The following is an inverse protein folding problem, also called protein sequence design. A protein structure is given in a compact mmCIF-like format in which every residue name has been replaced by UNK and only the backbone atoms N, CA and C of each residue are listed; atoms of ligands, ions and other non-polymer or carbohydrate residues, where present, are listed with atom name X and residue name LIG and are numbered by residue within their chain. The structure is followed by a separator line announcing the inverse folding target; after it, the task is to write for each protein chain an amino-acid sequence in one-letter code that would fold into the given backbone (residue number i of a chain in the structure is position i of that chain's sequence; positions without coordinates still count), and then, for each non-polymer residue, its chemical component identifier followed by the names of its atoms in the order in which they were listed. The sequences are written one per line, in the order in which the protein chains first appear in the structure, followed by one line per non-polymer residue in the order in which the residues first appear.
data_IF_841529843961
#
_entry.id   IF_841529843961
#
_cell.length_a   1.000
_cell.length_b   1.000
_cell.length_c   1.000
_cell.angle_alpha   90.00
_cell.angle_beta   90.00
_cell.angle_gamma   90.00
#
_symmetry.space_group_name_H-M   'P 1'
#
loop_
_entity.id
_entity.type
_entity.pdbx_description
1 polymer ?
#
# COMPACT_ATOMS: atom_id res chain seq x y z
N UNK A 1 -1.62 -9.87 3.73
CA UNK A 1 -1.17 -9.44 5.01
C UNK A 1 -0.91 -10.42 6.18
N UNK A 2 0.46 -9.47 6.49
CA UNK A 2 1.17 -9.97 7.85
C UNK A 2 0.91 -9.68 9.15
N UNK A 3 0.08 -10.01 9.81
CA UNK A 3 0.26 -9.34 11.38
C UNK A 3 0.35 -10.30 12.58
N UNK A 4 1.47 -9.34 13.21
CA UNK A 4 1.86 -9.91 14.33
C UNK A 4 2.27 -9.34 15.62
N UNK A 5 2.43 -9.36 16.65
CA UNK A 5 3.10 -8.47 17.52
C UNK A 5 4.25 -8.05 17.33
N UNK A 6 4.87 -7.44 18.61
CA UNK A 6 5.93 -6.94 18.35
C UNK A 6 7.07 -7.47 18.54
N UNK A 7 8.47 -7.80 17.98
CA UNK A 7 9.38 -8.80 18.47
C UNK A 7 9.07 -10.37 17.93
N UNK A 8 8.15 -10.33 17.21
CA UNK A 8 7.62 -11.88 16.19
C UNK A 8 8.57 -11.69 14.97
N UNK A 9 9.14 -10.94 14.90
CA UNK A 9 10.08 -11.26 13.11
C UNK A 9 9.69 -10.03 12.19
N UNK A 10 8.39 -9.52 12.45
CA UNK A 10 7.92 -9.15 11.06
C UNK A 10 8.90 -8.32 9.92
N UNK A 11 9.79 -7.77 10.56
CA UNK A 11 10.68 -6.60 10.00
C UNK A 11 12.04 -8.15 8.89
N UNK A 12 11.93 -8.82 9.92
CA UNK A 12 12.95 -10.25 9.14
C UNK A 12 11.98 -10.66 8.33
N UNK A 13 10.88 -11.08 8.73
CA UNK A 13 10.09 -11.62 7.41
C UNK A 13 10.34 -10.55 6.08
N UNK A 14 9.67 -9.65 6.47
CA UNK A 14 9.81 -8.28 5.20
C UNK A 14 11.02 -8.14 3.81
N UNK A 15 12.18 -8.43 4.98
CA UNK A 15 13.71 -8.24 4.49
C UNK A 15 13.78 -9.67 3.96
N UNK A 16 12.98 -10.41 3.99
CA UNK A 16 13.26 -11.91 3.65
C UNK A 16 12.74 -12.03 2.48
N UNK A 17 11.46 -11.52 2.46
CA UNK A 17 10.59 -11.58 1.00
C UNK A 17 11.04 -10.32 0.13
N UNK A 18 11.50 -8.83 0.69
CA UNK A 18 12.58 -8.12 -0.28
C UNK A 18 13.64 -8.91 -0.88
N UNK A 19 14.78 -9.19 -0.15
CA UNK A 19 15.83 -9.96 -1.07
C UNK A 19 15.56 -11.33 -1.41
N UNK A 20 14.51 -11.85 -1.42
CA UNK A 20 14.06 -12.88 -2.64
C UNK A 20 13.21 -12.22 -3.40
N UNK A 21 12.47 -11.27 -3.81
CA UNK A 21 12.10 -10.43 -5.13
C UNK A 21 13.71 -9.73 -5.46
N UNK A 22 14.68 -9.64 -5.24
CA UNK A 22 15.69 -8.68 -5.80
C UNK A 22 16.46 -10.28 -6.31
N UNK A 23 16.96 -11.38 -5.83
CA UNK A 23 17.40 -12.64 -6.46
C UNK A 23 16.42 -13.21 -7.55
N UNK A 24 14.96 -12.83 -7.51
CA UNK A 24 14.45 -13.46 -8.72
C UNK A 24 13.97 -12.25 -9.65
N UNK A 25 14.74 -11.19 -9.78
CA UNK A 25 14.70 -9.85 -10.40
C UNK A 25 12.99 -9.44 -10.26
N UNK A 26 12.74 -9.09 -9.36
CA UNK A 26 11.69 -8.84 -9.08
C UNK A 26 11.62 -7.32 -8.83
N UNK A 27 11.29 -6.62 -9.61
CA UNK A 27 11.13 -5.13 -9.15
C UNK A 27 10.41 -4.62 -8.14
N UNK A 28 10.45 -4.89 -6.88
CA UNK A 28 10.46 -4.97 -5.34
C UNK A 28 10.64 -3.26 -4.75
N UNK A 29 9.96 -2.57 -4.10
CA UNK A 29 10.05 -1.55 -3.51
C UNK A 29 9.58 -1.87 -1.97
N UNK A 30 10.39 -1.42 -1.03
CA UNK A 30 10.06 -1.81 0.48
C UNK A 30 9.29 0.24 1.15
N UNK A 31 8.34 -0.09 1.54
CA UNK A 31 7.82 1.64 2.06
C UNK A 31 7.39 1.55 3.57
N UNK A 32 7.81 2.74 4.45
CA UNK A 32 6.95 2.35 6.01
C UNK A 32 6.43 3.92 5.93
N UNK A 33 5.91 4.04 6.78
CA UNK A 33 4.95 5.41 6.99
C UNK A 33 5.94 6.39 7.73
N UNK A 34 6.62 6.09 8.48
CA UNK A 34 7.70 7.05 8.90
C UNK A 34 9.20 6.33 8.35
N UNK A 35 10.24 7.13 8.26
CA UNK A 35 12.19 7.63 8.27
C UNK A 35 12.68 6.22 9.50
N UNK A 36 11.86 6.65 10.50
CA UNK A 36 12.78 5.46 11.27
C UNK A 36 12.21 3.95 11.47
N UNK A 37 10.81 3.50 10.64
CA UNK A 37 10.49 2.52 10.55
C UNK A 37 11.15 2.09 9.20
N UNK A 38 11.06 3.21 7.83
CA UNK A 38 12.34 2.80 6.74
C UNK A 38 13.25 2.18 6.99
N UNK A 39 14.34 3.29 8.17
CA UNK A 39 15.45 2.60 8.54
C UNK A 39 15.60 1.05 9.15
N UNK A 40 14.36 0.83 9.50
CA UNK A 40 14.58 -0.92 10.18
C UNK A 40 14.38 -2.09 9.04
N UNK A 41 14.52 -1.46 7.45
CA UNK A 41 14.44 -2.35 6.49
C UNK A 41 15.50 -2.29 5.74
N UNK A 42 16.45 -1.83 6.43
CA UNK A 42 18.62 -1.86 5.65
C UNK A 42 18.33 -3.03 5.40
N UNK A 43 19.55 -3.19 4.37
CA UNK A 43 20.19 -4.46 4.87
C UNK A 43 21.66 -4.19 4.55
N UNK A 44 22.30 -4.39 5.93
CA UNK A 44 23.84 -3.68 5.67
C UNK A 44 25.11 -4.55 4.61
N UNK A 45 25.62 -3.29 4.25
CA UNK A 45 26.17 -3.41 2.90
C UNK A 45 25.56 -3.77 1.49
N UNK A 46 24.52 -3.33 1.54
CA UNK A 46 23.73 -3.31 0.46
C UNK A 46 23.29 -1.83 0.29
N UNK A 47 22.56 -1.68 -1.02
CA UNK A 47 22.08 -0.33 -1.14
C UNK A 47 20.35 -0.81 -0.89
N UNK A 48 20.00 -1.70 -0.59
CA UNK A 48 18.87 -2.06 -0.70
C UNK A 48 18.06 -1.24 0.75
N UNK A 49 17.46 -0.56 0.42
CA UNK A 49 16.56 -0.11 1.53
C UNK A 49 14.89 0.20 1.63
N UNK A 50 14.43 0.88 2.82
CA UNK A 50 12.98 1.28 2.58
C UNK A 50 13.26 2.31 2.39
N UNK A 51 12.36 3.02 1.27
CA UNK A 51 11.92 4.27 1.45
C UNK A 51 10.69 4.56 2.19
N UNK A 52 10.65 6.16 2.62
CA UNK A 52 9.01 6.62 3.40
C UNK A 52 7.59 6.52 2.36
N UNK A 53 6.71 6.33 2.59
CA UNK A 53 5.76 6.20 1.99
C UNK A 53 5.86 7.33 0.77
N UNK A 54 6.09 8.96 1.31
CA UNK A 54 6.08 10.00 1.19
C UNK A 54 6.79 9.77 -0.16
N UNK A 55 8.55 9.42 0.32
CA UNK A 55 9.42 9.85 -0.68
C UNK A 55 9.08 8.66 -1.93
N UNK A 56 8.81 6.97 -2.14
CA UNK A 56 8.55 6.40 -3.08
C UNK A 56 7.72 7.13 -3.90
N UNK A 57 6.76 7.66 -3.18
CA UNK A 57 5.63 8.32 -4.48
C UNK A 57 5.20 9.84 -4.27
N UNK A 58 6.17 10.51 -3.51
CA UNK A 58 6.64 11.76 -4.20
C UNK A 58 5.40 12.79 -3.30
N UNK A 59 5.49 12.38 -2.18
CA UNK A 59 4.06 12.92 -1.63
C UNK A 59 3.89 14.47 -0.60
N UNK A 60 3.49 15.19 -0.58
CA UNK A 60 3.37 16.67 0.41
C UNK A 60 2.69 16.32 1.43
N UNK A 61 2.70 17.12 2.36
CA UNK A 61 1.86 16.61 3.74
C UNK A 61 0.67 16.74 3.66
N UNK A 62 -0.06 16.61 2.73
CA UNK A 62 -1.49 16.81 2.31
C UNK A 62 -1.68 15.20 1.14
N UNK A 63 -0.96 14.38 1.42
CA UNK A 63 -1.10 13.00 0.55
C UNK A 63 -0.97 13.58 -1.24
N UNK A 64 -0.61 15.07 -1.23
CA UNK A 64 -1.14 14.90 -2.73
C UNK A 64 0.50 14.45 -3.58
N UNK A 65 -0.12 13.81 -4.85
CA UNK A 65 1.57 13.45 -5.65
C UNK A 65 1.98 15.11 -6.05
N UNK A 66 3.24 15.07 -5.95
CA UNK A 66 4.30 16.20 -7.32
C UNK A 66 4.74 15.16 -8.26
N UNK A 67 4.38 13.82 -8.64
CA UNK A 67 4.66 13.65 -9.77
C UNK A 67 3.88 13.73 -11.07
N UNK A 68 4.40 14.65 -12.14
CA UNK A 68 4.07 14.37 -13.32
C UNK A 68 3.66 13.36 -14.31
N UNK A 69 2.95 12.41 -13.74
CA UNK A 69 2.50 10.90 -14.63
C UNK A 69 2.62 11.44 -15.86
N UNK A 70 2.23 12.37 -16.60
CA UNK A 70 2.40 12.32 -18.27
C UNK A 70 3.96 12.64 -18.71
N UNK A 71 4.79 12.96 -17.95
CA UNK A 71 6.56 12.78 -18.24
C UNK A 71 7.32 11.78 -17.48
N UNK A 72 6.50 10.84 -19.12
CA UNK A 72 6.91 9.45 -18.99
C UNK A 72 8.71 9.00 -19.21
N UNK A 73 9.29 9.94 -19.02
CA UNK A 73 11.45 9.92 -18.94
C UNK A 73 11.53 10.33 -17.47
N UNK A 74 10.63 10.79 -16.72
CA UNK A 74 10.94 11.14 -14.93
C UNK A 74 11.35 9.78 -14.53
N UNK A 75 12.69 9.68 -14.02
CA UNK A 75 13.00 8.41 -13.29
C UNK A 75 12.32 7.62 -12.26
N UNK A 76 11.35 8.64 -11.74
CA UNK A 76 10.42 8.50 -10.41
C UNK A 76 9.38 7.72 -11.06
N UNK A 77 9.15 8.42 -11.88
CA UNK A 77 7.74 7.59 -12.92
C UNK A 77 7.89 6.23 -13.18
N UNK A 78 9.45 6.36 -13.92
CA UNK A 78 9.77 5.14 -14.46
C UNK A 78 9.69 4.17 -13.49
N UNK A 79 10.65 4.37 -12.44
CA UNK A 79 10.85 3.05 -11.11
C UNK A 79 9.23 2.52 -10.77
N UNK A 80 8.41 3.48 -10.63
CA UNK A 80 6.68 2.93 -10.01
C UNK A 80 6.88 2.26 -10.93
N UNK A 81 6.13 2.79 -12.10
CA UNK A 81 6.07 2.06 -13.58
C UNK A 81 6.63 0.70 -13.79
N UNK A 82 7.78 0.04 -13.35
CA UNK A 82 8.51 -1.02 -12.90
C UNK A 82 8.10 -1.71 -11.96
N UNK A 83 7.34 -1.34 -10.89
CA UNK A 83 7.34 -2.00 -10.08
C UNK A 83 6.15 -2.30 -9.90
N UNK A 84 6.63 -4.03 -9.44
CA UNK A 84 5.76 -5.61 -9.66
C UNK A 84 5.10 -5.91 -7.77
N UNK A 85 6.50 -5.36 -7.33
CA UNK A 85 6.11 -5.72 -5.84
C UNK A 85 6.01 -4.37 -4.55
N UNK A 86 5.32 -3.87 -3.52
CA UNK A 86 5.29 -3.27 -3.02
C UNK A 86 4.55 -3.72 -1.49
N UNK A 87 6.46 -3.39 -0.63
CA UNK A 87 5.97 -4.36 0.53
C UNK A 87 5.90 -2.80 1.21
N UNK A 88 4.58 -2.51 2.28
CA UNK A 88 4.29 -1.82 3.09
C UNK A 88 5.02 -2.52 4.77
N UNK A 89 5.39 -1.48 5.15
CA UNK A 89 5.94 -2.18 6.95
C UNK A 89 4.94 -1.05 7.70
N UNK A 90 4.76 -1.15 9.25
CA UNK A 90 4.16 -0.69 10.21
C UNK A 90 2.65 0.07 9.37
N UNK A 91 1.81 -0.99 8.52
CA UNK A 91 0.29 -0.55 8.13
C UNK A 91 0.01 0.23 9.12
N UNK A 92 -0.18 0.12 10.30
CA UNK A 92 -1.76 0.57 11.17
C UNK A 92 -1.15 2.08 11.46
N UNK A 93 0.07 2.56 11.34
CA UNK A 93 -0.07 3.90 11.43
C UNK A 93 -0.08 4.72 9.56
N UNK A 94 -0.30 4.27 9.25
CA UNK A 94 -1.21 4.43 7.37
C UNK A 94 -2.48 5.42 7.79
N UNK A 95 -2.94 6.22 7.03
CA UNK A 95 -4.45 6.82 6.95
C UNK A 95 -5.33 6.70 5.81
N UNK A 96 -6.66 6.40 5.98
CA UNK A 96 -7.34 6.02 5.06
C UNK A 96 -6.63 6.84 3.59
N UNK A 97 -6.38 8.61 3.69
CA UNK A 97 -6.25 9.55 3.09
C UNK A 97 -5.02 9.36 1.92
N UNK A 98 -4.20 8.87 2.83
CA UNK A 98 -2.82 8.70 2.43
C UNK A 98 -2.70 7.03 1.39
N UNK A 99 -3.76 6.09 1.74
CA UNK A 99 -3.67 4.72 1.14
C UNK A 99 -4.37 4.75 0.20
N UNK A 100 -5.94 5.63 0.08
CA UNK A 100 -6.56 6.29 -0.96
C UNK A 100 -5.46 6.70 -2.27
N UNK A 101 -4.58 7.56 -1.81
CA UNK A 101 -3.95 8.22 -2.73
C UNK A 101 -2.94 7.34 -3.30
N UNK A 102 -2.25 6.40 -2.69
CA UNK A 102 -1.60 4.96 -3.21
C UNK A 102 -2.38 4.45 -4.01
N UNK A 103 -3.47 3.72 -3.98
CA UNK A 103 -4.28 3.11 -4.63
C UNK A 103 -4.57 3.71 -5.94
N UNK A 104 -5.13 5.01 -5.69
CA UNK A 104 -5.03 5.91 -7.61
C UNK A 104 -3.76 6.01 -8.16
N UNK A 105 -2.77 6.40 -7.65
CA UNK A 105 -1.72 6.39 -8.57
C UNK A 105 -1.10 4.93 -9.11
N UNK A 106 -1.49 3.93 -8.18
CA UNK A 106 -0.76 2.47 -8.69
C UNK A 106 -2.02 2.48 -9.54
N UNK A 107 -3.17 2.88 -9.62
CA UNK A 107 -4.28 2.41 -10.85
C UNK A 107 -3.67 2.94 -11.92
N UNK A 108 -3.83 4.07 -11.71
CA UNK A 108 -3.59 5.11 -12.90
C UNK A 108 -2.13 4.89 -13.51
N UNK A 109 -0.96 4.16 -13.04
CA UNK A 109 0.24 3.66 -13.31
C UNK A 109 -0.40 2.57 -14.04
N UNK A 110 -0.93 1.29 -13.89
CA UNK A 110 -1.21 0.05 -14.28
C UNK A 110 -1.87 0.22 -15.63
N UNK A 111 -3.28 1.23 -15.43
CA UNK A 111 -3.77 1.71 -16.79
C UNK A 111 -2.73 2.20 -17.60
N UNK A 112 -1.82 3.21 -17.17
CA UNK A 112 -0.70 3.54 -18.87
C UNK A 112 0.31 2.58 -19.01
N UNK A 113 0.57 1.62 -18.23
CA UNK A 113 1.39 0.26 -18.92
C UNK A 113 0.38 -0.51 -19.58
N UNK A 114 -1.21 -0.58 -19.44
CA UNK A 114 -1.95 -1.30 -20.14
C UNK A 114 -3.30 -0.89 -20.87
N UNK A 115 -2.93 0.03 -21.70
CA UNK A 115 -4.09 0.98 -22.23
C UNK A 115 -5.34 0.20 -22.75
N UNK A 116 -5.29 -0.66 -23.00
CA UNK A 116 -5.94 -1.74 -23.82
C UNK A 116 -6.59 -2.83 -23.04
N UNK A 117 -6.19 -3.06 -21.73
CA UNK A 117 -6.78 -3.74 -20.75
C UNK A 117 -8.34 -4.05 -20.58
N UNK A 118 -8.99 -4.96 -20.36
CA UNK A 118 -10.35 -4.72 -20.72
C UNK A 118 -10.54 -4.03 -18.52
N UNK A 119 -11.53 -3.41 -18.93
CA UNK A 119 -11.85 -2.46 -17.42
C UNK A 119 -12.35 -3.17 -16.84
N UNK A 120 -13.16 -4.43 -17.23
CA UNK A 120 -13.46 -5.63 -16.05
C UNK A 120 -12.68 -5.69 -14.98
N UNK A 121 -11.49 -5.87 -15.03
CA UNK A 121 -10.59 -5.88 -13.35
C UNK A 121 -10.75 -4.46 -12.79
N UNK A 122 -11.52 -4.37 -11.99
CA UNK A 122 -10.96 -2.85 -11.00
C UNK A 122 -10.23 -3.82 -9.82
N UNK A 123 -8.99 -4.27 -9.88
CA UNK A 123 -8.34 -4.13 -9.46
C UNK A 123 -7.59 -2.81 -8.58
N UNK A 124 -8.18 -2.56 -7.20
CA UNK A 124 -6.85 -0.60 -6.82
C UNK A 124 -5.48 -0.64 -7.15
N UNK A 125 -4.85 -2.30 -7.23
CA UNK A 125 -3.62 -2.22 -7.58
C UNK A 125 -3.23 -2.81 -8.71
N UNK A 126 -4.01 -2.91 -9.68
CA UNK A 126 -3.49 -3.60 -10.92
C UNK A 126 -3.04 -4.85 -11.15
N UNK A 127 -1.97 -4.84 -11.83
CA UNK A 127 -1.14 -6.25 -11.55
C UNK A 127 -0.01 -6.17 -10.40
N UNK A 128 0.69 -5.30 -9.48
CA UNK A 128 0.81 -5.10 -8.40
C UNK A 128 0.94 -5.80 -7.35
N UNK A 129 1.57 -6.87 -7.03
CA UNK A 129 1.43 -7.58 -5.76
C UNK A 129 2.17 -6.06 -4.67
N UNK A 130 0.81 -6.17 -3.74
CA UNK A 130 1.06 -5.34 -2.43
C UNK A 130 0.88 -6.45 -1.33
N UNK A 131 2.12 -6.52 -0.57
CA UNK A 131 2.25 -6.99 0.92
C UNK A 131 2.64 -6.33 1.98
N UNK A 132 1.12 -6.32 3.09
CA UNK A 132 1.26 -5.47 4.23
C UNK A 132 1.68 -6.21 5.30
N UNK A 133 2.54 -5.38 6.30
CA UNK A 133 3.09 -6.05 7.66
C UNK A 133 2.90 -4.61 8.60
N UNK A 134 2.07 -5.35 9.65
CA UNK A 134 1.96 -4.53 10.65
C UNK A 134 1.19 -5.06 12.26
N UNK A 135 1.46 -4.33 13.02
CA UNK A 135 0.71 -5.01 14.49
C UNK A 135 -0.80 -3.47 14.13
N UNK A 136 -1.57 -3.93 14.13
CA UNK A 136 -2.86 -2.89 15.02
C UNK A 136 -2.91 -2.80 16.21
N UNK A 137 -2.34 -3.98 17.14
CA UNK A 137 -2.34 -3.22 18.87
C UNK A 137 -1.27 -1.95 19.02
N UNK A 138 -0.44 -1.70 17.90
CA UNK A 138 0.18 -0.87 17.95
C UNK A 138 -0.48 0.70 17.73
N UNK A 139 0.72 1.86 17.42
CA UNK A 139 0.51 3.23 17.21
C UNK A 139 -0.93 3.25 16.21
N UNK A 140 -1.96 4.02 16.34
CA UNK A 140 -2.49 4.50 15.04
C UNK A 140 -1.88 5.46 13.92
N UNK A 141 -2.33 6.43 13.13
CA UNK A 141 -2.04 7.02 12.39
C UNK A 141 -1.92 8.43 13.43
N UNK A 142 -0.62 8.89 13.05
CA UNK A 142 -0.21 10.29 14.05
C UNK A 142 -1.66 11.67 13.88
N UNK A 143 -2.11 11.05 12.53
CA UNK A 143 -3.15 12.07 12.02
C UNK A 143 -4.62 12.13 12.58
N UNK A 144 -5.44 13.03 12.57
CA UNK A 144 -6.84 13.24 13.16
C UNK A 144 -7.90 12.03 12.11
N UNK A 145 -7.16 11.89 10.69
CA UNK A 145 -8.29 10.52 9.90
C UNK A 145 -7.88 9.22 10.30
N UNK A 146 -8.92 8.77 10.08
CA UNK A 146 -8.95 7.11 10.75
C UNK A 146 -7.89 6.58 9.97
N UNK A 147 -7.54 5.22 10.46
CA UNK A 147 -6.54 4.57 9.91
C UNK A 147 -7.13 3.55 8.43
N UNK A 148 -6.56 3.28 7.77
CA UNK A 148 -7.28 2.63 6.43
C UNK A 148 -7.62 1.17 6.76
N UNK A 149 -7.07 0.39 7.30
CA UNK A 149 -7.40 -0.67 7.93
C UNK A 149 -7.85 -0.18 9.71
N UNK A 150 -9.21 -0.76 9.16
CA UNK A 150 -10.23 -0.85 10.56
C UNK A 150 -9.91 -2.46 11.06
N UNK A 151 -9.96 -2.72 12.42
CA UNK A 151 -10.26 -4.58 13.02
C UNK A 151 -10.98 -4.77 11.99
N UNK A 152 -10.56 -6.33 11.50
CA UNK A 152 -11.61 -7.17 10.49
C UNK A 152 -12.81 -7.20 10.89
N UNK A 153 -12.70 -7.02 12.16
CA UNK A 153 -14.28 -7.15 12.76
C UNK A 153 -15.60 -6.06 12.45
N UNK A 154 -14.61 -4.54 11.76
CA UNK A 154 -15.64 -3.54 11.01
C UNK A 154 -15.68 -3.78 10.36
N UNK A 155 -14.74 -4.40 9.47
CA UNK A 155 -15.53 -5.02 8.40
C UNK A 155 -17.01 -6.01 7.66
N UNK A 156 -17.32 -6.64 8.79
CA UNK A 156 -17.64 -8.04 9.14
C UNK A 156 -19.09 -7.02 9.40
N UNK A 157 -19.04 -5.73 9.84
CA UNK A 157 -20.46 -4.93 10.09
C UNK A 157 -20.81 -3.99 9.40
N UNK A 158 -20.01 -3.72 8.51
CA UNK A 158 -20.35 -2.98 6.93
C UNK A 158 -21.24 -3.46 6.41
N UNK A 159 -20.58 -5.06 5.59
CA UNK A 159 -21.10 -5.89 5.21
C UNK A 159 -23.10 -6.74 5.35
N UNK A 160 -23.15 -6.73 6.88
CA UNK A 160 -23.97 -6.77 7.52
C UNK A 160 -25.25 -5.67 7.33
N UNK A 161 -24.83 -4.14 6.83
CA UNK A 161 -25.92 -3.16 7.26
C UNK A 161 -26.18 -3.02 5.54
N UNK A 162 -25.13 -3.54 4.55
CA UNK A 162 -25.25 -3.21 3.30
C UNK A 162 -26.66 -4.47 3.18
N UNK A 163 -26.67 -5.37 3.02
CA UNK A 163 -27.28 -6.70 3.36
C UNK A 163 -28.20 -6.06 3.62
N UNK A 164 -29.23 -5.77 4.61
CA UNK A 164 -29.97 -5.46 5.58
C UNK A 164 -30.82 -3.54 5.29
N UNK A 165 -30.05 -3.21 4.22
CA UNK A 165 -30.55 -2.18 3.04
C UNK A 165 -30.96 -2.42 2.29
N UNK A 166 -30.88 -3.55 1.68
CA UNK A 166 -30.86 -4.17 0.19
C UNK A 166 -32.45 -5.06 0.68
N UNK A 167 -32.51 -5.59 1.70
CA UNK A 167 -34.04 -6.90 1.94
C UNK A 167 -35.05 -5.86 2.41
N UNK A 168 -34.70 -4.76 2.32
CA UNK A 168 -36.15 -3.46 2.86
C UNK A 168 -37.05 -3.06 1.98
N UNK A 169 -36.41 -3.33 0.28
CA UNK A 169 -36.85 -2.76 -0.75
C UNK A 169 -37.93 -3.28 -1.50
N UNK A 170 -38.24 -4.68 -1.05
CA UNK A 170 -39.43 -5.74 -1.80
C UNK A 170 -40.50 -6.22 -0.67
N UNK A 171 -41.26 -5.18 0.03
CA UNK A 171 -42.54 -5.13 0.46
C UNK A 171 -43.40 -4.53 0.83
N UNK A 172 -44.03 -3.97 -0.64
CA UNK A 172 -45.19 -2.94 -0.54
C UNK A 172 -45.87 -3.26 -1.91
N UNK A 173 -46.72 -4.50 -1.43
CA UNK A 173 -48.00 -4.32 -2.80
C UNK A 173 -49.05 -5.29 -2.39
#
# INVERSE_FOLDING_TARGET
MVQASAGTGKSFLLTTVFLWCIVNNKKAKAAAPTGIAAANVEIEGTDVCAGTIHTIFDLDTEYKTKLDLAKMNNIKVLALMEMEVLLLDEVSMIDSACWSTIADLVSIIDHNRRPNADARHEDPFGQMHVVLFGDFKQLPPATSKAPFIVDPSVFAQHSESEATAHGRVHNKG
#
